data_IF_003409639598
#
_entry.id   IF_003409639598
#
_cell.length_a   1.000
_cell.length_b   1.000
_cell.length_c   1.000
_cell.angle_alpha   90.00
_cell.angle_beta   90.00
_cell.angle_gamma   90.00
#
_symmetry.space_group_name_H-M   'P 1'
#
loop_
_entity.id
_entity.type
_entity.pdbx_description
1 polymer ?
#
# COMPACT_ATOMS: atom_id res chain seq x y z
N UNK A 1 -8.35 -7.67 20.39
CA UNK A 1 -7.06 -7.00 20.98
C UNK A 1 -6.82 -5.79 19.90
N UNK A 2 -5.87 -4.87 20.78
CA UNK A 2 -5.79 -3.26 19.84
C UNK A 2 -4.18 -3.73 19.62
N UNK A 3 -3.54 -3.59 18.52
CA UNK A 3 -2.28 -4.00 18.27
C UNK A 3 -1.88 -2.17 17.87
N UNK A 4 -0.82 -1.86 18.49
CA UNK A 4 -0.20 -0.59 19.04
C UNK A 4 1.05 -0.78 17.88
N UNK A 5 0.49 0.71 16.66
CA UNK A 5 1.18 1.26 15.72
C UNK A 5 2.06 2.17 16.33
N UNK A 6 3.25 2.27 15.14
CA UNK A 6 4.05 3.88 15.71
C UNK A 6 4.15 4.03 14.02
N UNK A 7 3.84 5.61 14.50
CA UNK A 7 3.63 6.46 13.06
C UNK A 7 5.09 5.99 11.94
N UNK A 8 4.93 5.18 10.90
CA UNK A 8 5.82 5.23 10.13
C UNK A 8 6.88 6.25 9.52
N UNK A 9 8.03 6.55 9.93
CA UNK A 9 9.14 7.12 9.03
C UNK A 9 8.98 7.97 8.13
N UNK A 10 8.62 6.96 6.93
CA UNK A 10 7.79 7.42 5.28
C UNK A 10 6.99 9.04 5.44
N UNK A 11 5.89 9.02 6.26
CA UNK A 11 5.21 10.12 6.24
C UNK A 11 5.86 11.72 7.12
N UNK A 12 7.54 11.06 7.41
CA UNK A 12 8.46 12.68 6.89
C UNK A 12 8.50 12.65 5.92
N UNK A 13 8.12 12.25 4.62
CA UNK A 13 8.47 12.50 3.43
C UNK A 13 7.16 13.44 3.27
N UNK A 14 7.89 14.12 1.88
CA UNK A 14 6.69 15.06 0.85
C UNK A 14 5.43 14.17 0.99
N UNK A 15 4.30 14.79 1.54
CA UNK A 15 2.79 13.81 1.71
C UNK A 15 2.26 14.49 -0.06
N UNK A 16 2.27 15.20 -0.81
CA UNK A 16 1.77 15.57 -2.07
C UNK A 16 2.99 14.31 -2.68
N UNK A 17 3.60 14.33 -3.27
CA UNK A 17 3.88 12.91 -3.86
C UNK A 17 4.49 11.81 -3.36
N UNK A 18 3.83 11.42 -1.84
CA UNK A 18 3.49 9.92 -1.44
C UNK A 18 2.04 9.40 -1.92
N UNK A 19 0.85 11.31 -1.81
CA UNK A 19 -0.05 10.65 -2.19
C UNK A 19 0.12 10.74 -3.87
N UNK A 20 1.05 10.15 -4.61
CA UNK A 20 0.83 9.70 -5.73
C UNK A 20 0.92 8.67 -5.73
N UNK A 21 1.18 7.77 -5.08
CA UNK A 21 1.69 6.26 -4.93
C UNK A 21 0.35 5.44 -3.66
N UNK A 22 -0.06 6.50 -2.99
CA UNK A 22 -0.77 5.74 -1.79
C UNK A 22 -1.62 6.22 -1.23
N UNK A 23 -2.61 5.75 -0.85
CA UNK A 23 -3.33 7.29 0.26
C UNK A 23 -3.15 7.73 1.45
N UNK A 24 -2.72 8.41 1.89
CA UNK A 24 -1.47 8.85 3.17
C UNK A 24 -2.43 9.21 4.08
N UNK A 25 -3.84 9.13 3.68
CA UNK A 25 -4.65 9.55 5.35
C UNK A 25 -5.31 8.14 5.21
N UNK A 26 -5.90 8.15 6.41
CA UNK A 26 -6.91 6.98 6.30
C UNK A 26 -8.22 8.03 6.85
N UNK A 27 -9.28 7.41 6.17
CA UNK A 27 -10.41 8.01 6.06
C UNK A 27 -11.29 8.91 6.75
N UNK A 28 -11.61 8.14 8.37
CA UNK A 28 -12.17 8.58 9.23
C UNK A 28 -11.43 9.39 10.53
N UNK A 29 -9.96 9.99 9.81
CA UNK A 29 -9.08 10.71 10.72
C UNK A 29 -8.95 11.86 9.66
N UNK A 30 -9.35 12.00 9.04
CA UNK A 30 -9.42 13.50 8.15
C UNK A 30 -10.60 14.38 8.58
N UNK A 31 -10.04 15.87 9.22
CA UNK A 31 -10.22 17.46 9.10
C UNK A 31 -9.92 18.13 8.19
N UNK A 32 -11.09 18.98 7.87
CA UNK A 32 -11.04 19.82 6.28
C UNK A 32 -10.93 21.24 6.89
N UNK A 33 -9.90 22.23 6.99
CA UNK A 33 -10.43 23.38 6.87
C UNK A 33 -11.38 23.84 6.46
N UNK A 34 -12.72 24.35 6.24
CA UNK A 34 -13.86 25.10 5.28
C UNK A 34 -13.41 26.03 4.76
N UNK A 35 -12.69 26.99 6.04
CA UNK A 35 -12.13 28.62 5.14
C UNK A 35 -11.33 28.52 4.55
N UNK A 36 -10.64 27.29 3.76
CA UNK A 36 -9.45 27.13 3.23
C UNK A 36 -9.42 26.49 2.32
N UNK A 37 -10.42 25.31 1.90
CA UNK A 37 -11.06 24.31 1.09
C UNK A 37 -12.35 24.68 0.39
N UNK A 38 -12.05 24.62 -1.06
CA UNK A 38 -13.57 24.75 -2.03
C UNK A 38 -14.15 24.09 -1.34
N UNK A 39 -15.50 24.14 -1.69
CA UNK A 39 -16.79 23.00 -1.70
C UNK A 39 -16.28 22.50 -3.19
N UNK A 40 -16.34 23.28 -3.92
CA UNK A 40 -16.03 22.45 -5.14
C UNK A 40 -15.04 21.41 -5.24
N UNK A 41 -14.36 21.61 -4.43
CA UNK A 41 -12.80 20.14 -4.44
C UNK A 41 -13.18 19.53 -4.21
N UNK A 42 -14.14 19.16 -2.39
CA UNK A 42 -14.58 18.48 -1.63
C UNK A 42 -15.51 17.38 -2.10
N UNK A 43 -15.47 16.38 -3.93
CA UNK A 43 -16.48 15.64 -4.25
C UNK A 43 -15.47 14.81 -4.28
N UNK A 44 -16.11 13.30 -4.75
CA UNK A 44 -15.82 11.92 -5.54
C UNK A 44 -15.99 11.94 -6.68
N UNK A 45 -15.29 11.69 -7.10
CA UNK A 45 -15.08 11.23 -8.58
C UNK A 45 -15.60 8.96 -8.87
N UNK A 46 -16.88 9.31 -9.57
CA UNK A 46 -17.17 8.09 -9.58
C UNK A 46 -16.16 7.38 -10.65
N UNK A 47 -15.36 7.84 -11.26
CA UNK A 47 -14.28 6.81 -11.80
C UNK A 47 -13.66 6.10 -11.35
N UNK A 48 -13.12 6.91 -10.20
CA UNK A 48 -12.77 5.35 -8.98
C UNK A 48 -13.36 4.72 -7.66
N UNK A 49 -14.38 4.06 -8.47
CA UNK A 49 -14.88 3.34 -7.96
C UNK A 49 -14.15 2.28 -6.44
N UNK A 50 -14.28 2.39 -5.55
CA UNK A 50 -13.80 1.92 -4.32
C UNK A 50 -12.45 2.02 -3.84
N UNK A 51 -11.91 3.45 -4.75
CA UNK A 51 -10.70 3.86 -3.70
C UNK A 51 -10.85 5.69 -4.20
N UNK A 52 -12.05 5.98 -3.38
CA UNK A 52 -12.81 7.38 -3.97
C UNK A 52 -11.60 8.06 -2.64
N UNK A 53 -11.25 7.65 -1.81
CA UNK A 53 -10.65 8.54 -1.08
C UNK A 53 -9.41 8.61 -1.13
N UNK A 54 -8.36 8.04 -1.79
CA UNK A 54 -7.17 8.05 -2.51
C UNK A 54 -7.25 9.31 -3.61
N UNK A 55 -8.05 9.14 -4.73
CA UNK A 55 -8.63 10.30 -5.73
C UNK A 55 -8.78 11.43 -4.84
N UNK A 56 -9.56 11.52 -3.70
CA UNK A 56 -10.25 12.72 -3.44
C UNK A 56 -8.74 13.02 -2.49
N UNK A 57 -7.72 12.44 -1.55
CA UNK A 57 -6.71 13.05 -1.16
C UNK A 57 -5.31 13.47 -2.17
N UNK A 58 -5.00 12.51 -3.20
CA UNK A 58 -3.94 13.22 -4.62
C UNK A 58 -4.02 14.23 -4.89
N UNK A 59 -5.77 15.09 -4.98
CA UNK A 59 -5.90 16.13 -5.16
C UNK A 59 -6.07 17.15 -4.31
N UNK A 60 -6.45 16.68 -3.45
CA UNK A 60 -6.46 17.77 -2.30
C UNK A 60 -5.04 17.81 -1.39
N UNK A 61 -3.98 17.02 -1.94
CA UNK A 61 -2.61 17.59 -1.44
C UNK A 61 -1.92 18.02 -2.41
N UNK A 62 -2.39 18.23 -3.65
CA UNK A 62 -1.48 19.21 -4.92
C UNK A 62 -1.73 20.67 -4.51
N UNK A 63 -2.84 20.51 -3.84
CA UNK A 63 -3.71 22.19 -4.23
C UNK A 63 -3.79 22.80 -2.47
N UNK A 64 -3.58 22.09 -1.62
CA UNK A 64 -3.77 22.50 -0.61
C UNK A 64 -2.91 21.82 0.89
N UNK A 65 -2.37 22.35 1.58
CA UNK A 65 -1.44 22.19 2.45
C UNK A 65 -1.83 21.28 3.34
N UNK A 66 -1.13 19.71 3.11
CA UNK A 66 -1.69 18.53 4.17
C UNK A 66 -0.50 18.65 5.35
N UNK A 67 -0.76 17.87 6.45
CA UNK A 67 -0.60 17.59 7.83
C UNK A 67 -1.09 16.19 8.33
N UNK A 68 -0.02 15.42 9.06
CA UNK A 68 -0.40 14.09 9.79
C UNK A 68 -0.36 14.13 11.33
N UNK A 69 -0.97 14.47 11.88
CA UNK A 69 -1.13 14.29 13.31
C UNK A 69 -0.39 13.09 13.75
N UNK A 70 0.80 12.86 14.57
CA UNK A 70 1.36 11.57 15.11
C UNK A 70 0.61 11.14 16.17
N UNK A 71 -0.43 11.45 16.74
CA UNK A 71 -1.12 10.78 17.48
C UNK A 71 -2.29 9.63 17.17
N UNK A 72 -2.75 8.67 17.68
CA UNK A 72 -3.50 7.53 17.65
C UNK A 72 -4.74 7.59 17.72
N UNK A 73 -5.61 8.64 17.01
CA UNK A 73 -6.84 8.83 17.47
C UNK A 73 -8.23 7.39 16.75
N UNK A 74 -7.35 6.43 15.95
CA UNK A 74 -8.33 5.62 15.61
C UNK A 74 -8.03 4.41 16.07
N UNK A 75 -9.51 3.95 16.79
CA UNK A 75 -9.15 2.15 16.59
C UNK A 75 -9.74 1.32 15.62
N UNK A 76 -9.57 1.14 14.64
CA UNK A 76 -9.98 0.42 13.23
C UNK A 76 -10.04 -1.13 13.55
N UNK A 77 -11.75 -1.28 13.33
CA UNK A 77 -11.74 -2.95 13.64
C UNK A 77 -11.78 -3.77 11.99
N UNK A 78 -11.17 -4.43 12.17
CA UNK A 78 -10.71 -5.54 11.08
C UNK A 78 -11.79 -6.71 11.29
N UNK A 79 -12.60 -6.81 10.17
CA UNK A 79 -13.63 -8.21 10.01
C UNK A 79 -13.51 -8.56 8.73
N UNK A 80 -14.27 -9.31 8.36
CA UNK A 80 -14.24 -10.41 6.70
C UNK A 80 -15.36 -9.76 6.15
N UNK A 81 -16.26 -8.88 6.97
CA UNK A 81 -17.41 -8.33 6.02
C UNK A 81 -17.08 -6.97 5.78
N UNK A 82 -15.77 -6.08 5.98
CA UNK A 82 -15.46 -4.82 5.63
C UNK A 82 -15.66 -4.97 3.96
N UNK A 83 -15.76 -3.48 3.17
CA UNK A 83 -16.08 -3.01 1.88
C UNK A 83 -14.36 -3.85 1.64
N UNK A 84 -13.59 -3.55 1.85
CA UNK A 84 -12.26 -3.92 1.62
C UNK A 84 -12.10 -5.40 1.36
N UNK A 85 -12.61 -6.00 2.13
CA UNK A 85 -12.49 -8.05 1.73
C UNK A 85 -13.42 -7.87 0.65
N UNK A 86 -14.41 -7.35 0.57
CA UNK A 86 -15.56 -7.52 -0.69
C UNK A 86 -15.11 -7.42 -2.34
N UNK A 87 -14.39 -5.84 -1.81
CA UNK A 87 -14.18 -5.52 -2.99
C UNK A 87 -12.51 -5.23 -3.63
N UNK A 88 -11.92 -6.31 -2.50
CA UNK A 88 -10.50 -6.11 -2.87
C UNK A 88 -10.03 -6.35 -4.48
N UNK A 89 -10.65 -7.15 -5.41
CA UNK A 89 -9.80 -6.96 -7.09
C UNK A 89 -10.15 -5.55 -7.70
N UNK A 90 -11.32 -4.94 -7.22
CA UNK A 90 -11.43 -3.76 -8.02
C UNK A 90 -10.70 -2.31 -6.92
N UNK A 91 -11.15 -2.20 -6.39
CA UNK A 91 -10.11 -1.54 -5.49
C UNK A 91 -8.51 -1.68 -6.43
N UNK A 92 -7.55 -2.86 -6.15
CA UNK A 92 -6.96 -3.21 -7.09
C UNK A 92 -6.43 -2.33 -7.95
N UNK A 93 -7.47 -3.03 -9.03
CA UNK A 93 -7.64 -1.91 -10.11
C UNK A 93 -7.22 -0.33 -10.71
N UNK A 94 -8.46 0.09 -9.44
CA UNK A 94 -8.57 1.16 -9.05
C UNK A 94 -7.39 1.75 -9.00
N UNK A 95 -6.76 1.25 -7.89
CA UNK A 95 -5.73 2.15 -7.25
C UNK A 95 -4.19 1.96 -8.21
N UNK A 96 -4.17 0.70 -9.18
CA UNK A 96 -2.88 1.14 -9.84
C UNK A 96 -3.30 1.91 -11.20
N UNK A 97 -4.60 2.21 -11.50
CA UNK A 97 -4.75 3.17 -11.94
C UNK A 97 -5.05 4.51 -11.80
N UNK A 98 -4.79 4.54 -10.58
CA UNK A 98 -4.72 6.29 -10.07
C UNK A 98 -3.51 6.63 -10.06
N UNK A 99 -2.43 5.21 -9.73
CA UNK A 99 -1.29 5.51 -9.41
C UNK A 99 0.16 5.70 -11.27
N UNK A 100 -0.72 4.97 -11.84
CA UNK A 100 -0.76 5.28 -13.56
C UNK A 100 -1.07 6.15 -13.79
N UNK A 101 -2.09 6.89 -13.92
CA UNK A 101 -2.34 8.21 -14.25
C UNK A 101 -1.55 9.13 -13.28
N UNK A 102 -1.02 9.49 -12.52
CA UNK A 102 -0.66 10.39 -11.68
C UNK A 102 1.29 10.08 -11.79
N UNK A 103 1.58 8.75 -12.51
CA UNK A 103 3.02 8.50 -13.24
C UNK A 103 3.23 9.19 -14.39
N UNK A 104 2.09 9.12 -15.30
CA UNK A 104 1.68 9.36 -16.58
C UNK A 104 1.97 11.29 -16.41
N UNK A 105 1.01 11.73 -15.94
CA UNK A 105 1.00 12.85 -15.62
C UNK A 105 2.37 14.25 -14.98
N UNK A 106 3.29 13.16 -14.05
CA UNK A 106 3.99 13.61 -13.62
C UNK A 106 5.91 13.21 -14.45
N UNK A 107 5.53 13.03 -15.76
CA UNK A 107 6.94 12.46 -16.77
C UNK A 107 7.85 11.32 -16.19
N UNK A 108 6.99 10.54 -15.71
CA UNK A 108 8.11 9.20 -14.67
C UNK A 108 7.28 8.24 -15.17
N UNK A 109 6.82 7.76 -16.19
CA UNK A 109 5.95 6.60 -16.92
C UNK A 109 5.33 7.23 -18.29
N UNK A 110 5.59 6.06 -19.12
CA UNK A 110 4.54 6.71 -20.26
C UNK A 110 3.82 5.14 -20.27
N UNK A 111 2.64 4.87 -21.18
CA UNK A 111 1.82 3.95 -21.13
C UNK A 111 1.98 2.85 -20.04
N UNK A 112 0.85 3.07 -18.82
CA UNK A 112 1.28 2.30 -17.53
C UNK A 112 0.47 1.14 -17.59
N UNK A 113 -0.19 0.13 -18.66
CA UNK A 113 -0.75 -0.77 -19.38
C UNK A 113 0.22 -1.90 -18.27
N UNK A 114 1.26 -1.66 -18.72
CA UNK A 114 1.24 -2.75 -17.78
C UNK A 114 1.24 -2.85 -16.40
N UNK A 115 1.75 -2.00 -15.86
CA UNK A 115 1.04 -1.63 -14.44
C UNK A 115 -0.23 -2.06 -13.80
N UNK A 116 -1.57 -1.66 -15.38
CA UNK A 116 -2.69 -2.10 -14.94
C UNK A 116 -2.95 -3.54 -15.42
N UNK A 117 -2.06 -3.77 -16.37
CA UNK A 117 -2.33 -5.59 -16.85
C UNK A 117 -2.46 -6.27 -15.75
N UNK A 118 -1.55 -6.56 -14.73
CA UNK A 118 -1.20 -6.95 -13.61
C UNK A 118 -2.26 -7.10 -12.16
N UNK A 119 -3.38 -6.15 -12.36
CA UNK A 119 -4.12 -5.64 -11.72
C UNK A 119 -5.39 -6.70 -12.40
N UNK A 120 -5.47 -7.06 -13.46
CA UNK A 120 -6.85 -7.52 -13.86
C UNK A 120 -6.12 -9.05 -13.94
N UNK A 121 -5.10 -9.79 -14.14
CA UNK A 121 -4.65 -10.76 -14.44
C UNK A 121 -3.35 -11.11 -13.54
N UNK A 122 -3.20 -11.87 -12.56
CA UNK A 122 -1.59 -12.87 -12.02
C UNK A 122 -1.21 -13.65 -12.91
N UNK A 123 -0.08 -13.28 -13.60
CA UNK A 123 0.41 -14.78 -14.29
C UNK A 123 2.17 -14.33 -14.54
N UNK A 124 2.63 -15.21 -15.07
CA UNK A 124 4.15 -15.34 -15.46
C UNK A 124 4.83 -13.77 -15.97
N UNK A 125 3.66 -13.83 -17.66
CA UNK A 125 3.71 -12.55 -18.10
C UNK A 125 3.31 -11.18 -17.51
N UNK A 126 2.48 -11.17 -17.30
CA UNK A 126 1.74 -9.77 -16.37
C UNK A 126 3.21 -9.46 -14.90
N UNK A 127 3.57 -9.85 -14.48
CA UNK A 127 4.11 -10.01 -13.31
C UNK A 127 5.94 -10.13 -13.67
N UNK A 128 6.27 -10.57 -15.26
CA UNK A 128 7.49 -9.73 -15.69
C UNK A 128 7.63 -8.51 -16.34
N UNK A 129 5.94 -8.17 -16.60
CA UNK A 129 5.94 -6.31 -17.27
C UNK A 129 6.12 -5.44 -15.79
N UNK A 130 5.42 -6.24 -15.22
CA UNK A 130 5.17 -5.30 -13.86
C UNK A 130 6.80 -5.18 -12.95
N UNK A 131 7.58 -5.83 -12.94
CA UNK A 131 8.70 -6.00 -12.57
C UNK A 131 9.57 -5.16 -13.54
N UNK A 132 9.82 -5.19 -14.76
CA UNK A 132 10.34 -4.54 -16.09
C UNK A 132 9.68 -2.65 -15.85
N UNK A 133 8.85 -2.55 -15.24
CA UNK A 133 8.00 -1.30 -15.24
C UNK A 133 8.32 -0.82 -13.72
N UNK A 134 8.75 -1.62 -12.59
CA UNK A 134 9.52 -0.81 -11.33
C UNK A 134 10.79 -0.49 -11.33
N UNK A 135 11.18 -1.22 -12.39
CA UNK A 135 12.64 -1.66 -12.38
C UNK A 135 13.20 -0.25 -13.60
N UNK A 136 12.17 0.51 -14.89
CA UNK A 136 12.25 1.83 -15.34
C UNK A 136 12.06 2.80 -14.68
N UNK A 137 10.74 2.09 -13.58
CA UNK A 137 10.53 3.87 -12.48
C UNK A 137 11.70 4.18 -11.91
N UNK A 138 12.45 3.14 -10.75
CA UNK A 138 13.86 3.29 -10.34
C UNK A 138 14.71 3.82 -10.55
N UNK A 139 14.95 3.12 -12.18
CA UNK A 139 15.88 4.41 -12.78
C UNK A 139 15.56 5.91 -13.34
N UNK A 140 14.64 5.82 -13.29
CA UNK A 140 13.50 7.40 -13.70
C UNK A 140 13.83 8.33 -12.16
N UNK A 141 13.81 7.38 -11.58
CA UNK A 141 13.33 8.45 -10.40
C UNK A 141 15.16 8.70 -9.62
N UNK A 142 16.48 7.69 -10.30
CA UNK A 142 17.61 7.76 -9.67
C UNK A 142 18.07 9.50 -10.14
N UNK A 143 17.34 10.04 -11.53
CA UNK A 143 17.80 10.64 -12.24
C UNK A 143 17.03 12.07 -11.75
N UNK A 144 15.58 11.91 -10.53
CA UNK A 144 14.77 13.63 -9.78
C UNK A 144 16.09 14.26 -8.94
N UNK A 145 16.17 15.25 -9.00
CA UNK A 145 17.11 16.27 -7.54
C UNK A 145 16.73 15.50 -6.55
N UNK A 146 17.85 15.37 -5.42
CA UNK A 146 18.04 14.89 -4.17
C UNK A 146 16.96 15.04 -3.06
N UNK A 147 16.06 16.31 -3.13
CA UNK A 147 15.54 17.04 -2.34
C UNK A 147 14.38 16.01 -2.39
N UNK A 148 13.64 16.26 -3.77
CA UNK A 148 12.42 15.42 -3.70
C UNK A 148 12.51 13.88 -4.23
N UNK A 149 13.79 13.25 -4.37
CA UNK A 149 13.94 11.84 -4.55
C UNK A 149 13.34 10.71 -3.42
N UNK A 150 14.33 11.00 -2.33
CA UNK A 150 13.29 10.11 -1.55
C UNK A 150 11.75 9.84 -1.14
N UNK A 151 11.12 10.71 -1.47
CA UNK A 151 9.81 10.55 -1.48
C UNK A 151 9.05 9.86 -2.67
N UNK A 152 9.97 9.81 -3.90
CA UNK A 152 9.72 9.30 -4.94
C UNK A 152 9.97 7.59 -4.44
N UNK A 153 11.18 7.24 -4.09
CA UNK A 153 11.77 6.04 -3.72
C UNK A 153 11.00 5.32 -3.25
N UNK A 154 10.66 6.21 -1.95
CA UNK A 154 9.63 5.46 -0.91
C UNK A 154 8.48 5.39 -1.35
N UNK A 155 7.67 6.29 -2.27
CA UNK A 155 6.53 5.94 -3.07
C UNK A 155 6.78 4.49 -3.66
N UNK A 156 7.45 4.23 -4.51
CA UNK A 156 7.51 3.03 -5.71
C UNK A 156 8.42 2.10 -4.70
N UNK A 157 8.89 1.99 -3.60
CA UNK A 157 8.80 1.13 -2.52
C UNK A 157 7.62 0.70 -1.81
N UNK A 158 6.35 1.08 -1.73
CA UNK A 158 5.62 1.46 -1.06
C UNK A 158 4.62 0.50 -2.58
N UNK A 159 4.61 1.05 -3.80
CA UNK A 159 3.89 0.25 -4.89
C UNK A 159 4.61 -1.42 -5.35
N UNK A 160 5.89 -0.92 -5.23
CA UNK A 160 6.66 -2.45 -4.81
C UNK A 160 5.66 -3.29 -3.75
N UNK A 161 5.34 -2.83 -2.44
CA UNK A 161 4.75 -3.78 -1.76
C UNK A 161 3.57 -4.57 -1.93
N UNK A 162 2.47 -3.09 -2.81
CA UNK A 162 1.55 -3.35 -3.02
C UNK A 162 1.25 -4.52 -4.26
N UNK A 163 2.28 -4.29 -5.02
CA UNK A 163 2.15 -5.44 -6.06
C UNK A 163 2.93 -7.22 -5.57
N UNK A 164 3.87 -6.94 -4.56
CA UNK A 164 4.08 -7.88 -3.96
C UNK A 164 3.19 -8.78 -3.44
N UNK A 165 2.06 -8.03 -2.43
CA UNK A 165 0.82 -8.21 -2.11
C UNK A 165 -0.06 -8.79 -2.73
N UNK A 166 -0.28 -8.24 -4.13
CA UNK A 166 -1.18 -8.51 -5.06
C UNK A 166 -1.12 -10.03 -5.84
N UNK A 167 0.65 -9.89 -6.09
CA UNK A 167 1.15 -11.29 -6.11
C UNK A 167 1.09 -12.31 -5.43
N UNK A 168 1.38 -12.11 -4.30
CA UNK A 168 1.46 -13.23 -3.08
C UNK A 168 0.34 -13.66 -2.88
N UNK A 169 -0.86 -13.08 -3.05
CA UNK A 169 -2.31 -13.43 -2.84
C UNK A 169 -2.65 -14.51 -3.48
N UNK A 170 -2.11 -14.58 -4.66
CA UNK A 170 -2.46 -15.78 -5.81
C UNK A 170 -2.09 -17.28 -5.13
N UNK A 171 -1.27 -17.23 -3.94
CA UNK A 171 -0.87 -18.17 -3.80
C UNK A 171 0.06 -19.76 -4.03
N UNK A 172 0.84 -18.73 -5.07
CA UNK A 172 1.96 -19.17 -6.49
C UNK A 172 2.77 -19.01 -5.87
N UNK A 173 3.70 -19.66 -5.33
CA UNK A 173 5.12 -18.74 -4.87
C UNK A 173 6.39 -18.90 -6.26
N UNK A 174 6.06 -19.06 -7.28
CA UNK A 174 6.61 -18.80 -8.39
C UNK A 174 6.57 -17.47 -8.92
N UNK A 175 5.28 -16.85 -9.14
CA UNK A 175 5.05 -15.68 -9.11
C UNK A 175 5.82 -14.86 -8.64
N UNK A 176 5.74 -14.64 -7.50
CA UNK A 176 6.62 -14.42 -6.60
C UNK A 176 7.93 -14.09 -6.30
N UNK A 177 8.41 -15.17 -6.44
CA UNK A 177 10.11 -15.48 -7.05
C UNK A 177 10.33 -14.57 -7.75
N UNK A 178 9.44 -15.13 -9.10
CA UNK A 178 9.93 -14.29 -10.41
C UNK A 178 9.90 -12.94 -9.98
N UNK A 179 9.04 -12.19 -10.01
CA UNK A 179 8.92 -10.78 -8.97
C UNK A 179 10.17 -9.99 -8.34
N UNK A 180 10.52 -11.10 -7.30
CA UNK A 180 11.73 -10.47 -6.36
C UNK A 180 12.96 -10.43 -7.07
N UNK A 181 13.15 -11.77 -8.25
CA UNK A 181 14.08 -11.78 -8.58
C UNK A 181 14.03 -10.76 -9.90
N UNK A 182 13.41 -10.48 -10.31
CA UNK A 182 13.38 -9.48 -11.49
C UNK A 182 13.56 -8.06 -11.55
N UNK A 183 12.70 -7.76 -9.79
CA UNK A 183 13.17 -6.34 -8.94
C UNK A 183 14.48 -6.19 -8.23
N UNK A 184 15.05 -7.49 -8.10
CA UNK A 184 16.21 -7.25 -7.25
C UNK A 184 15.91 -7.02 -6.31
N UNK A 185 14.11 -7.47 -5.37
CA UNK A 185 13.84 -6.63 -4.29
C UNK A 185 13.73 -7.89 -3.00
N UNK A 186 14.89 -8.98 -3.04
CA UNK A 186 15.03 -9.51 -2.37
C UNK A 186 15.22 -9.19 -0.77
N UNK A 187 15.90 -8.05 -1.42
CA UNK A 187 16.24 -7.43 1.11
C UNK A 187 15.20 -6.54 1.27
N UNK A 188 14.06 -6.53 0.16
CA UNK A 188 12.70 -5.41 0.79
C UNK A 188 11.77 -6.71 1.55
N UNK A 189 12.35 -7.39 1.66
CA UNK A 189 11.05 -9.02 2.47
C UNK A 189 11.58 -9.36 3.35
N UNK A 190 11.32 -9.78 4.62
CA UNK A 190 11.50 -10.16 5.75
C UNK A 190 12.26 -11.59 5.20
N UNK A 191 12.83 -11.87 6.36
CA UNK A 191 14.13 -13.18 6.46
C UNK A 191 13.42 -14.08 5.86
N UNK A 192 12.46 -14.64 6.76
CA UNK A 192 11.51 -15.90 7.02
C UNK A 192 10.63 -15.91 5.43
N UNK A 193 10.65 -14.82 5.14
CA UNK A 193 9.83 -14.76 3.50
C UNK A 193 10.83 -15.28 2.44
N UNK A 194 11.83 -14.75 2.59
CA UNK A 194 12.87 -15.00 1.98
C UNK A 194 13.34 -17.04 2.04
N UNK A 195 13.12 -17.32 2.99
CA UNK A 195 13.47 -18.52 2.63
C UNK A 195 12.37 -20.00 2.46
N UNK A 196 10.87 -19.12 2.88
CA UNK A 196 9.94 -19.78 2.25
C UNK A 196 9.94 -19.53 0.35
N UNK A 197 10.26 -18.48 0.05
CA UNK A 197 9.86 -18.08 -1.37
C UNK A 197 11.32 -18.42 -2.55
N UNK A 198 12.80 -18.44 -1.65
CA UNK A 198 13.47 -18.96 -2.14
C UNK A 198 13.77 -20.37 -2.83
N UNK A 199 13.22 -21.65 -2.33
CA UNK A 199 12.61 -22.83 -3.42
C UNK A 199 11.54 -22.53 -3.95
N UNK A 200 10.81 -21.68 -4.30
CA UNK A 200 9.50 -21.18 -4.52
C UNK A 200 9.24 -21.48 -6.04
N UNK A 201 10.55 -21.49 -7.04
CA UNK A 201 11.08 -21.85 -8.62
C UNK A 201 11.06 -23.24 -8.77
N UNK A 202 11.37 -24.42 -7.66
CA UNK A 202 11.89 -25.76 -7.51
C UNK A 202 11.47 -26.60 -6.95
N UNK A 203 10.78 -26.36 -5.95
CA UNK A 203 9.90 -27.15 -5.01
C UNK A 203 8.73 -25.95 -4.55
N UNK A 204 7.18 -25.44 -4.84
CA UNK A 204 6.60 -24.82 -4.38
C UNK A 204 5.78 -25.68 -3.44
N UNK A 205 5.20 -26.78 -3.02
CA UNK A 205 4.88 -27.23 -1.92
C UNK A 205 5.93 -27.33 -0.86
N UNK A 206 7.15 -27.13 -0.73
CA UNK A 206 7.51 -26.69 0.79
C UNK A 206 7.38 -24.82 0.81
N UNK A 207 7.69 -24.09 -0.14
CA UNK A 207 7.16 -22.90 -0.05
C UNK A 207 5.77 -22.52 0.61
N UNK A 208 4.84 -23.33 -0.33
CA UNK A 208 3.21 -23.37 0.37
C UNK A 208 3.46 -23.48 1.89
N UNK A 209 3.97 -24.60 2.52
CA UNK A 209 4.08 -25.22 3.86
C UNK A 209 4.64 -23.87 4.69
N UNK A 210 5.41 -23.76 4.02
CA UNK A 210 6.43 -22.27 4.91
C UNK A 210 5.76 -20.89 4.94
N UNK A 211 4.60 -20.68 4.09
CA UNK A 211 3.96 -19.49 4.24
C UNK A 211 2.99 -19.79 5.24
N UNK A 212 1.93 -21.18 5.11
CA UNK A 212 1.05 -21.44 6.06
C UNK A 212 1.70 -21.14 7.42
N UNK A 213 2.76 -21.87 7.44
CA UNK A 213 3.79 -21.79 9.05
C UNK A 213 3.83 -20.38 9.32
N UNK A 214 3.90 -19.55 8.37
CA UNK A 214 4.11 -18.10 8.93
C UNK A 214 3.12 -17.47 8.85
N UNK A 215 2.02 -17.54 8.30
CA UNK A 215 0.96 -16.95 8.94
C UNK A 215 0.13 -17.53 9.77
N UNK A 216 0.67 -18.98 10.25
CA UNK A 216 0.00 -18.85 11.98
C UNK A 216 1.39 -18.65 13.13
N UNK A 217 2.39 -18.00 12.85
CA UNK A 217 3.17 -17.31 13.40
C UNK A 217 3.43 -15.81 13.59
N UNK A 218 2.53 -15.61 12.21
CA UNK A 218 2.44 -14.10 12.71
C UNK A 218 0.81 -13.81 13.80
N UNK A 219 -0.02 -14.79 13.25
CA UNK A 219 -0.96 -14.68 14.59
C UNK A 219 -0.96 -14.90 16.31
N UNK A 220 0.19 -15.69 16.21
CA UNK A 220 0.83 -15.55 17.78
C UNK A 220 1.48 -14.00 17.93
N UNK A 221 2.54 -14.06 17.21
CA UNK A 221 2.99 -12.48 17.41
C UNK A 221 2.01 -11.30 17.40
N UNK A 222 1.19 -11.50 16.53
CA UNK A 222 0.08 -10.37 16.71
C UNK A 222 -0.74 -9.92 17.81
N UNK A 223 -0.92 -11.41 18.53
CA UNK A 223 -1.45 -11.68 20.08
C UNK A 223 -0.58 -11.25 21.26
N UNK A 224 0.74 -11.65 20.99
CA UNK A 224 1.72 -11.27 21.92
C UNK A 224 2.00 -9.51 21.68
N UNK A 225 1.92 -9.00 20.51
CA UNK A 225 2.17 -7.40 20.33
C UNK A 225 0.92 -6.93 20.39
N UNK A 226 -0.16 -7.27 20.72
CA UNK A 226 -1.73 -6.33 21.52
C UNK A 226 -1.82 -6.40 22.32
N UNK A 227 -2.87 -5.89 23.11
CA UNK A 227 -3.05 -5.95 24.24
C UNK A 227 -4.83 -6.08 23.99
N UNK A 228 -5.26 -6.55 24.96
CA UNK A 228 -7.04 -6.40 25.40
C UNK A 228 -7.38 -4.91 25.13
N UNK A 229 -8.45 -4.72 24.44
CA UNK A 229 -9.59 -3.67 23.74
C UNK A 229 -9.96 -3.25 24.85
N UNK A 230 -10.50 -3.79 26.00
CA UNK A 230 -10.97 -3.33 27.10
C UNK A 230 -9.68 -2.35 28.28
N UNK A 231 -8.51 -2.76 28.31
CA UNK A 231 -7.68 -2.24 28.56
C UNK A 231 -6.81 -0.98 28.11
N UNK A 232 -6.77 -1.21 26.94
CA UNK A 232 -6.56 0.06 25.99
C UNK A 232 -7.80 1.14 25.96
N UNK A 233 -8.98 0.88 25.49
CA UNK A 233 -9.96 1.74 25.81
C UNK A 233 -10.63 2.53 26.89
N UNK A 234 -9.74 1.89 28.30
CA UNK A 234 -10.39 1.94 29.66
C UNK A 234 -10.11 3.91 29.77
N UNK A 235 -9.20 4.23 29.77
CA UNK A 235 -9.14 5.97 29.76
C UNK A 235 -9.81 6.75 29.02
N UNK A 236 -10.68 6.30 28.04
CA UNK A 236 -11.48 6.88 26.86
C UNK A 236 -12.46 6.62 26.93
N UNK A 237 -13.45 5.91 27.96
CA UNK A 237 -14.67 5.65 28.44
C UNK A 237 -15.25 7.03 29.30
N UNK A 238 -15.77 7.61 28.20
CA UNK A 238 -17.17 8.89 28.73
C UNK A 238 -17.82 8.26 29.25
N UNK A 239 -17.93 8.63 30.83
CA UNK A 239 -19.04 7.87 31.60
C UNK A 239 -20.29 8.91 30.53
N UNK A 240 -21.22 7.69 30.14
CA UNK A 240 -22.47 8.18 29.58
C UNK A 240 -23.32 8.99 31.00
N UNK A 241 -23.56 10.22 31.11
CA UNK A 241 -24.24 11.34 31.59
C UNK A 241 -25.40 10.85 31.37
#
# INVERSE_FOLDING_TARGET
RIARGRLDPVFRLDLPVLAKFFTIFLHPTVVYNRKVISEADLHYDGNYRHAEDFDLFRRLADRYPAALMPERLLVYRLHPGSVTSRHSKEMRRTHLKIVGENLERLGLAQGCEDLRAIGDRVCLDTVRRAAAFIRALEERIATLPDPTRPSFEAGVLNLFYFLYQLVNDEERPALTHELLTLTGKWNAIRRREKYALGPGAWAPWLSQASMWAGKRADGLAYRFKSAPAASVLAPYRVETA
#
